data_IF_517087617273
#
_entry.id   IF_517087617273
#
_cell.length_a   1.000
_cell.length_b   1.000
_cell.length_c   1.000
_cell.angle_alpha   90.00
_cell.angle_beta   90.00
_cell.angle_gamma   90.00
#
_symmetry.space_group_name_H-M   'P 1'
#
loop_
_entity.id
_entity.type
_entity.pdbx_description
1 polymer ?
#
# COMPACT_ATOMS: atom_id res chain seq x y z
N UNK A 1 -5.86 -5.04 18.12
CA UNK A 1 -6.06 -3.69 17.77
C UNK A 1 -5.60 -2.26 18.06
N UNK A 2 -4.87 -2.32 18.58
CA UNK A 2 -4.51 -0.87 19.38
C UNK A 2 -3.61 0.38 18.25
N UNK A 3 -3.54 0.19 16.82
CA UNK A 3 -3.37 1.16 16.41
C UNK A 3 -4.61 1.22 15.10
N UNK A 4 -5.35 0.67 15.42
CA UNK A 4 -6.97 1.40 14.97
C UNK A 4 -7.80 1.57 15.99
N UNK A 5 -7.50 1.69 17.49
CA UNK A 5 -8.23 2.01 18.21
C UNK A 5 -7.74 2.96 18.22
N UNK A 6 -6.19 3.60 18.26
CA UNK A 6 -5.83 5.27 17.89
C UNK A 6 -5.91 5.84 16.85
N UNK A 7 -6.32 5.16 15.82
CA UNK A 7 -6.72 5.95 14.55
C UNK A 7 -8.55 5.99 15.07
N UNK A 8 -9.50 5.95 15.34
CA UNK A 8 -10.65 6.02 15.49
C UNK A 8 -10.84 6.92 16.51
N UNK A 9 -10.15 6.70 17.80
CA UNK A 9 -9.87 7.62 18.68
C UNK A 9 -9.32 9.06 18.40
N UNK A 10 -8.62 9.41 17.21
CA UNK A 10 -7.77 10.86 16.94
C UNK A 10 -9.02 11.40 15.97
N UNK A 11 -10.28 10.53 14.96
CA UNK A 11 -10.94 10.90 14.34
C UNK A 11 -11.72 12.35 14.47
N UNK A 12 -12.30 12.58 15.51
CA UNK A 12 -12.59 13.38 15.67
C UNK A 12 -12.10 15.17 15.97
N UNK A 13 -10.44 14.81 16.66
CA UNK A 13 -9.72 15.84 16.42
C UNK A 13 -8.63 16.29 15.12
N UNK A 14 -8.99 15.30 13.75
CA UNK A 14 -8.58 15.73 12.95
C UNK A 14 -9.99 16.27 11.78
N UNK A 15 -11.18 16.29 12.41
CA UNK A 15 -12.15 17.07 11.61
C UNK A 15 -11.75 18.39 11.32
N UNK A 16 -11.68 18.90 10.37
CA UNK A 16 -12.14 20.24 9.41
C UNK A 16 -13.39 21.30 10.31
N UNK A 17 -14.13 20.27 10.77
CA UNK A 17 -15.63 21.07 11.18
C UNK A 17 -15.77 20.77 12.79
N UNK A 18 -16.75 21.40 13.52
CA UNK A 18 -17.58 21.21 14.61
C UNK A 18 -18.05 19.29 14.83
N UNK A 19 -17.27 18.85 15.62
CA UNK A 19 -18.08 17.53 16.03
C UNK A 19 -18.96 17.79 17.24
N UNK A 20 -20.47 17.52 16.73
CA UNK A 20 -21.19 17.37 18.07
C UNK A 20 -20.57 16.19 19.75
N UNK A 21 -21.15 16.29 20.80
CA UNK A 21 -20.71 15.43 21.83
C UNK A 21 -21.33 14.08 21.28
N UNK A 22 -22.26 13.72 20.75
CA UNK A 22 -23.17 12.42 20.11
C UNK A 22 -22.15 12.08 19.18
N UNK A 23 -21.59 12.44 18.17
CA UNK A 23 -20.45 12.44 17.08
C UNK A 23 -19.17 11.73 18.04
N UNK A 24 -19.08 12.39 18.76
CA UNK A 24 -17.44 12.16 20.14
C UNK A 24 -17.79 10.81 20.84
N UNK A 25 -19.04 10.88 21.18
CA UNK A 25 -19.44 9.88 21.90
C UNK A 25 -19.75 7.98 21.12
N UNK A 26 -20.20 8.50 20.15
CA UNK A 26 -19.97 7.49 19.32
C UNK A 26 -18.62 6.90 18.86
N UNK A 27 -18.11 8.18 18.29
CA UNK A 27 -16.23 7.69 18.02
C UNK A 27 -15.82 6.85 19.10
N UNK A 28 -15.89 6.86 20.21
CA UNK A 28 -14.71 6.51 21.41
C UNK A 28 -15.46 5.20 21.37
N UNK A 29 -17.31 5.05 21.61
CA UNK A 29 -17.40 3.79 21.22
C UNK A 29 -16.82 2.60 20.35
N UNK A 30 -17.41 3.20 19.43
CA UNK A 30 -16.77 2.69 18.20
C UNK A 30 -15.07 2.56 18.36
N UNK A 31 -14.34 3.04 19.01
CA UNK A 31 -12.89 3.06 18.76
C UNK A 31 -12.97 1.74 20.56
N UNK A 32 -13.56 1.84 21.23
CA UNK A 32 -13.49 0.69 22.24
C UNK A 32 -13.52 -0.73 21.45
N UNK A 33 -14.96 -0.98 20.50
CA UNK A 33 -15.53 -2.43 19.98
C UNK A 33 -14.32 -2.72 19.05
N UNK A 34 -13.62 -1.68 18.42
CA UNK A 34 -12.54 -2.20 17.10
C UNK A 34 -11.41 -2.55 17.99
N UNK A 35 -10.93 -2.34 19.27
CA UNK A 35 -9.93 -2.35 20.31
C UNK A 35 -9.72 -4.11 20.84
N UNK A 36 -11.10 -4.63 21.14
CA UNK A 36 -11.11 -5.69 20.87
C UNK A 36 -12.29 -6.53 19.82
N UNK A 37 -12.10 -6.27 18.59
CA UNK A 37 -12.93 -7.06 17.53
C UNK A 37 -12.14 -8.17 17.19
N UNK A 38 -12.58 -9.48 16.94
CA UNK A 38 -11.72 -10.38 16.05
C UNK A 38 -12.03 -10.14 14.92
N UNK A 39 -11.11 -11.35 14.29
CA UNK A 39 -11.36 -10.92 12.78
C UNK A 39 -10.89 -12.22 12.04
N UNK A 40 -12.04 -12.50 11.19
CA UNK A 40 -12.11 -13.25 9.92
C UNK A 40 -10.78 -13.42 9.04
N UNK A 41 -10.17 -14.41 9.31
CA UNK A 41 -9.56 -14.17 8.38
C UNK A 41 -9.22 -14.71 6.94
N UNK A 42 -8.90 -14.34 6.01
CA UNK A 42 -8.99 -14.86 4.55
C UNK A 42 -8.04 -16.13 4.60
N UNK A 43 -8.58 -17.05 3.63
CA UNK A 43 -7.89 -18.13 3.22
C UNK A 43 -6.35 -17.28 2.88
N UNK A 44 -5.50 -18.81 3.70
CA UNK A 44 -4.39 -18.37 3.82
C UNK A 44 -3.42 -17.48 4.19
N UNK A 45 -4.41 -16.82 5.17
CA UNK A 45 -4.01 -15.66 6.13
C UNK A 45 -3.74 -16.38 7.51
N UNK A 46 -2.61 -16.05 8.28
CA UNK A 46 -2.37 -17.11 9.52
C UNK A 46 -2.53 -15.56 10.70
N UNK A 47 -2.19 -14.45 10.18
CA UNK A 47 -2.12 -13.36 11.19
C UNK A 47 -2.82 -11.77 10.08
N UNK A 48 -3.20 -11.19 11.22
CA UNK A 48 -3.92 -9.72 10.44
C UNK A 48 -3.07 -8.69 11.83
N UNK A 49 -2.53 -7.76 10.78
CA UNK A 49 -1.73 -6.69 11.87
C UNK A 49 -2.22 -4.77 11.48
N UNK A 50 -2.84 -4.22 12.08
CA UNK A 50 -2.63 -2.85 11.29
C UNK A 50 -1.43 -1.88 11.74
N UNK A 51 -1.96 -0.84 11.40
CA UNK A 51 -0.38 -0.02 11.33
C UNK A 51 -0.78 1.49 11.21
N UNK A 52 -0.51 2.86 11.73
CA UNK A 52 -1.10 3.95 11.46
C UNK A 52 -0.17 4.62 11.37
N UNK A 53 0.19 5.69 10.31
CA UNK A 53 1.02 6.79 9.91
C UNK A 53 0.42 7.76 10.54
N UNK A 54 0.99 9.03 10.65
CA UNK A 54 0.62 10.40 11.11
C UNK A 54 0.04 10.78 12.54
N UNK A 55 -0.60 10.09 13.76
CA UNK A 55 -0.58 10.40 14.43
C UNK A 55 0.33 10.62 15.80
N UNK A 56 1.80 10.83 15.50
CA UNK A 56 3.18 10.89 15.77
C UNK A 56 3.23 9.97 16.26
N UNK A 57 4.75 9.81 16.83
CA UNK A 57 5.61 8.52 17.24
C UNK A 57 6.69 8.34 15.36
N UNK A 58 7.18 7.31 15.69
CA UNK A 58 7.83 7.14 14.23
C UNK A 58 6.88 6.11 13.07
N UNK A 59 7.09 6.68 11.45
CA UNK A 59 6.08 6.13 10.84
C UNK A 59 6.61 4.85 10.83
N UNK A 60 5.68 3.51 10.50
CA UNK A 60 5.27 2.15 10.15
C UNK A 60 6.16 2.13 8.26
N UNK A 61 6.88 1.03 8.74
CA UNK A 61 7.55 0.57 7.51
C UNK A 61 7.71 -0.79 7.49
N UNK A 62 7.75 -1.57 6.08
CA UNK A 62 7.72 -2.52 5.83
C UNK A 62 9.11 -2.97 6.75
N UNK A 63 9.00 -4.17 7.36
CA UNK A 63 10.06 -5.07 8.33
C UNK A 63 10.99 -5.19 6.66
N UNK A 64 12.66 -5.86 7.35
CA UNK A 64 13.35 -6.48 6.36
C UNK A 64 12.56 -7.86 6.00
N UNK A 65 13.08 -7.99 4.67
CA UNK A 65 12.84 -9.22 3.76
C UNK A 65 13.52 -9.09 2.77
N UNK A 66 13.39 -10.68 2.29
CA UNK A 66 13.68 -11.62 1.16
C UNK A 66 14.38 -10.41 -0.03
N UNK A 67 12.56 -10.49 -0.38
CA UNK A 67 12.61 -10.16 -1.79
C UNK A 67 11.03 -8.83 -1.26
N UNK A 68 11.01 -7.55 -2.58
CA UNK A 68 10.06 -6.59 -2.36
C UNK A 68 9.15 -6.66 -3.47
N UNK A 69 7.72 -6.27 -3.64
CA UNK A 69 7.09 -5.87 -4.56
C UNK A 69 6.13 -4.27 -4.42
N UNK A 70 5.82 -3.50 -4.87
CA UNK A 70 5.27 -2.20 -4.38
C UNK A 70 4.60 -1.34 -5.62
N UNK A 71 3.38 -1.34 -5.27
CA UNK A 71 2.42 -1.10 -6.05
C UNK A 71 1.86 0.25 -5.38
N UNK A 72 1.87 1.22 -5.91
CA UNK A 72 1.94 2.63 -5.89
C UNK A 72 1.29 3.97 -6.67
N UNK A 73 0.43 4.19 -6.85
CA UNK A 73 -0.16 5.21 -7.92
C UNK A 73 0.51 6.91 -7.94
N UNK A 74 1.43 6.78 -6.25
CA UNK A 74 1.84 8.21 -6.34
C UNK A 74 3.14 7.52 -5.72
N UNK A 75 4.56 7.80 -5.93
CA UNK A 75 6.12 7.59 -5.41
C UNK A 75 7.05 9.15 -5.64
N UNK A 76 8.01 9.00 -4.64
CA UNK A 76 8.81 9.31 -4.60
C UNK A 76 10.57 9.13 -4.70
N UNK A 77 11.58 9.38 -5.00
CA UNK A 77 12.70 8.71 -4.44
C UNK A 77 12.88 8.33 -3.53
N UNK A 78 12.98 8.93 -2.41
CA UNK A 78 13.30 8.53 -0.68
C UNK A 78 12.68 7.71 -0.64
N UNK A 79 11.31 7.76 -0.75
CA UNK A 79 9.81 6.83 -0.23
C UNK A 79 10.67 5.07 -1.04
N UNK A 80 10.74 5.19 -2.57
CA UNK A 80 10.80 4.12 -3.33
C UNK A 80 12.55 3.07 -2.42
N UNK A 81 13.84 4.18 -3.01
CA UNK A 81 14.52 3.63 -2.28
C UNK A 81 14.63 3.09 -0.65
N UNK A 82 13.90 4.12 -0.46
CA UNK A 82 13.64 3.15 1.56
C UNK A 82 13.11 2.01 1.47
N UNK A 83 11.72 1.82 0.50
CA UNK A 83 10.97 0.53 0.51
C UNK A 83 11.93 -0.58 -0.16
N UNK A 84 12.63 -0.20 -1.10
CA UNK A 84 13.96 -0.82 -2.17
C UNK A 84 14.83 -1.79 -0.99
N UNK A 85 15.72 -0.78 -0.26
CA UNK A 85 16.22 -1.29 0.56
C UNK A 85 15.65 -1.89 2.18
N UNK A 86 14.55 -2.45 2.16
CA UNK A 86 13.96 -3.08 2.98
C UNK A 86 14.45 -4.64 2.18
N UNK A 87 14.67 -5.01 0.91
CA UNK A 87 15.10 -6.21 0.36
C UNK A 87 16.31 -6.64 0.51
N UNK A 88 16.99 -7.61 1.17
CA UNK A 88 18.11 -8.49 1.40
C UNK A 88 18.56 -9.00 -0.28
N UNK A 89 17.60 -9.24 -0.82
CA UNK A 89 18.02 -9.67 -2.11
C UNK A 89 17.57 -9.20 -3.04
N UNK A 90 16.45 -8.47 -3.72
CA UNK A 90 15.82 -7.45 -4.41
C UNK A 90 14.72 -7.07 -4.09
N UNK A 91 14.81 -5.50 -5.26
CA UNK A 91 13.12 -5.53 -5.04
C UNK A 91 13.13 -5.54 -6.56
N UNK A 92 11.91 -6.60 -6.59
CA UNK A 92 11.45 -7.39 -7.83
C UNK A 92 10.52 -6.67 -9.10
N UNK A 93 9.84 -5.58 -8.35
CA UNK A 93 8.94 -5.03 -9.00
C UNK A 93 8.28 -3.46 -8.71
N UNK A 94 7.84 -2.47 -9.02
CA UNK A 94 7.56 -1.55 -9.12
C UNK A 94 6.52 -1.28 -10.46
N UNK A 95 5.37 -1.21 -9.71
CA UNK A 95 3.90 -1.06 -10.56
C UNK A 95 3.23 0.72 -9.67
N UNK A 96 3.45 1.69 -10.93
CA UNK A 96 2.93 2.64 -10.29
C UNK A 96 2.54 3.58 -12.25
N UNK A 97 1.99 5.08 -11.96
CA UNK A 97 1.75 5.63 -13.13
C UNK A 97 2.57 6.15 -14.02
N UNK A 98 2.04 6.54 -15.33
CA UNK A 98 3.88 6.45 -16.25
C UNK A 98 4.25 8.39 -15.67
N UNK A 99 3.01 9.15 -15.42
CA UNK A 99 3.72 10.35 -15.02
C UNK A 99 4.14 10.70 -13.71
N UNK A 100 3.90 9.77 -12.78
CA UNK A 100 5.01 9.48 -11.52
C UNK A 100 6.25 9.33 -11.88
N UNK A 101 6.59 7.80 -12.13
CA UNK A 101 7.29 7.24 -12.92
C UNK A 101 8.39 8.12 -13.74
N UNK A 102 7.81 9.01 -14.71
CA UNK A 102 8.62 10.02 -15.49
C UNK A 102 9.40 11.16 -14.33
N UNK A 103 9.12 10.75 -12.81
CA UNK A 103 9.24 11.73 -12.39
C UNK A 103 10.38 11.44 -11.30
N UNK A 104 10.74 9.71 -11.33
CA UNK A 104 11.63 9.63 -10.54
C UNK A 104 12.75 9.65 -11.07
N UNK A 105 14.53 9.24 -10.60
CA UNK A 105 15.27 9.10 -11.29
C UNK A 105 16.03 8.00 -11.68
N UNK A 106 16.46 7.59 -12.80
CA UNK A 106 16.97 6.43 -13.26
C UNK A 106 17.55 5.55 -12.46
N UNK A 107 18.19 5.94 -11.33
CA UNK A 107 19.28 5.95 -9.94
C UNK A 107 17.68 4.64 -9.25
N UNK A 108 17.41 5.26 -8.95
CA UNK A 108 15.97 4.52 -7.96
C UNK A 108 15.00 3.60 -8.89
N UNK A 109 15.05 3.97 -10.06
CA UNK A 109 13.92 3.09 -10.84
C UNK A 109 14.79 1.59 -11.39
N UNK A 110 16.35 1.81 -11.33
CA UNK A 110 17.44 0.76 -11.37
C UNK A 110 17.06 0.04 -10.10
N UNK A 111 16.96 0.48 -9.10
CA UNK A 111 16.79 -0.89 -7.77
C UNK A 111 15.78 -1.62 -8.07
N UNK A 112 15.06 -1.48 -9.02
CA UNK A 112 13.82 -2.48 -9.09
C UNK A 112 13.89 -3.48 -10.56
N UNK A 113 13.86 -4.71 -10.49
CA UNK A 113 14.05 -5.76 -11.47
C UNK A 113 13.03 -5.63 -12.81
N UNK A 114 11.74 -5.03 -12.18
CA UNK A 114 10.77 -4.75 -13.19
C UNK A 114 9.74 -3.64 -12.95
N UNK A 115 9.82 -2.50 -13.85
CA UNK A 115 8.86 -1.49 -13.83
C UNK A 115 8.20 -1.69 -14.79
N UNK A 116 6.34 -1.23 -14.19
CA UNK A 116 5.30 -1.36 -15.27
C UNK A 116 4.40 0.11 -14.71
N UNK A 117 3.48 -0.21 -16.16
CA UNK A 117 2.26 0.71 -15.57
C UNK A 117 0.86 -0.49 -16.16
N UNK A 118 0.15 0.52 -15.54
CA UNK A 118 -1.43 -0.30 -16.39
C UNK A 118 -1.37 -0.45 -17.49
N UNK A 119 -1.91 -1.54 -18.10
CA UNK A 119 -2.31 -1.17 -19.59
C UNK A 119 -3.63 -0.75 -19.96
N UNK A 120 -3.35 0.14 -20.81
CA UNK A 120 -4.43 1.12 -21.60
C UNK A 120 -5.93 0.23 -21.86
N UNK A 121 -5.60 -1.05 -22.37
CA UNK A 121 -6.42 -2.28 -22.42
C UNK A 121 -7.58 -2.66 -20.84
N UNK A 122 -6.56 -2.47 -20.17
CA UNK A 122 -6.93 -3.25 -19.20
C UNK A 122 -8.56 -2.14 -18.06
N UNK A 123 -7.85 -0.64 -18.45
CA UNK A 123 -8.58 0.22 -18.17
C UNK A 123 -9.83 0.61 -18.72
N UNK A 124 -10.24 -0.25 -20.57
CA UNK A 124 -11.40 -0.30 -20.65
C UNK A 124 -12.45 -1.03 -20.89
N UNK A 125 -12.41 -2.28 -20.06
CA UNK A 125 -13.16 -3.22 -19.78
C UNK A 125 -14.08 -2.89 -19.12
N UNK A 126 -15.01 -1.99 -18.50
CA UNK A 126 -16.07 -1.71 -17.79
C UNK A 126 -16.85 -0.57 -19.17
N UNK A 127 -16.87 -1.08 -20.20
CA UNK A 127 -18.05 -0.84 -21.20
C UNK A 127 -19.05 0.32 -21.31
N UNK A 128 -18.34 1.43 -20.95
CA UNK A 128 -19.07 2.70 -20.65
C UNK A 128 -17.84 3.85 -20.96
N UNK A 129 -18.61 4.47 -22.42
CA UNK A 129 -18.06 6.32 -22.84
C UNK A 129 -18.08 6.87 -21.47
N UNK A 130 -17.38 7.02 -20.32
CA UNK A 130 -17.41 7.81 -19.20
C UNK A 130 -16.17 9.03 -19.59
N UNK A 131 -17.36 9.96 -19.31
CA UNK A 131 -16.45 11.61 -19.55
C UNK A 131 -15.02 11.25 -18.38
N UNK A 132 -13.65 11.43 -18.90
CA UNK A 132 -12.51 11.01 -18.10
C UNK A 132 -12.61 11.61 -17.23
N UNK A 133 -12.79 11.25 -16.03
CA UNK A 133 -12.46 11.98 -14.56
C UNK A 133 -11.36 11.60 -14.14
N UNK A 134 -11.10 12.85 -13.22
CA UNK A 134 -9.86 12.75 -12.59
C UNK A 134 -9.47 11.63 -12.10
N UNK A 135 -10.08 10.37 -11.63
CA UNK A 135 -10.21 8.82 -11.42
C UNK A 135 -9.61 7.95 -11.71
N UNK A 136 -9.71 8.24 -13.07
CA UNK A 136 -9.29 6.79 -13.97
C UNK A 136 -7.64 6.20 -13.72
N UNK A 137 -7.07 5.33 -13.49
CA UNK A 137 -5.96 4.60 -13.32
C UNK A 137 -5.71 4.18 -12.14
N UNK A 138 -4.16 3.65 -11.95
CA UNK A 138 -4.08 2.41 -10.79
C UNK A 138 -4.38 3.34 -9.53
N UNK A 139 -5.20 3.38 -9.04
CA UNK A 139 -4.96 3.56 -7.24
C UNK A 139 -4.93 2.93 -6.04
N UNK A 140 -4.70 0.99 -6.78
CA UNK A 140 -3.60 0.24 -5.91
C UNK A 140 -2.89 0.68 -5.19
N UNK A 141 -2.55 0.80 -3.38
CA UNK A 141 -1.67 0.87 -2.61
C UNK A 141 -1.15 -0.65 -2.00
N UNK A 142 -0.03 -0.99 -2.56
CA UNK A 142 0.35 -2.69 -2.53
C UNK A 142 1.66 -2.37 -1.93
N UNK A 143 2.13 -3.52 -0.45
CA UNK A 143 3.36 -4.02 -0.75
C UNK A 143 3.46 -5.36 -0.40
N UNK A 144 4.21 -6.41 -1.21
CA UNK A 144 4.37 -7.94 -1.13
C UNK A 144 5.95 -7.77 -0.52
N UNK A 145 6.03 -8.35 0.62
CA UNK A 145 7.48 -8.89 0.97
C UNK A 145 7.57 -10.07 1.19
N UNK A 146 8.53 -10.81 0.89
CA UNK A 146 9.06 -12.05 1.11
C UNK A 146 9.64 -12.14 2.16
N UNK A 147 9.62 -12.90 3.47
CA UNK A 147 10.78 -13.81 4.08
C UNK A 147 10.42 -14.68 4.26
N UNK A 148 11.52 -15.06 3.90
CA UNK A 148 12.11 -17.24 4.47
C UNK A 148 10.48 -17.72 3.61
N UNK A 149 9.62 -18.50 4.45
CA UNK A 149 8.89 -18.99 3.79
C UNK A 149 7.03 -18.40 3.88
N UNK A 150 7.38 -17.09 4.09
CA UNK A 150 6.14 -16.60 4.31
C UNK A 150 6.11 -15.10 3.76
N UNK A 151 4.84 -15.03 3.46
CA UNK A 151 4.71 -13.85 2.44
C UNK A 151 3.74 -12.21 3.45
N UNK A 152 4.03 -11.17 3.46
CA UNK A 152 3.59 -10.31 3.89
C UNK A 152 2.48 -9.46 3.20
N UNK A 153 1.13 -9.25 2.68
CA UNK A 153 0.91 -8.18 2.06
C UNK A 153 0.23 -7.52 2.58
N UNK A 154 0.53 -5.94 2.12
CA UNK A 154 0.48 -4.98 3.04
C UNK A 154 -1.11 -4.70 1.73
N UNK A 155 -1.84 -3.92 2.58
CA UNK A 155 -3.15 -3.24 1.86
C UNK A 155 -2.40 -2.01 2.52
N UNK A 156 -3.06 -0.52 2.20
CA UNK A 156 -3.80 0.32 2.84
C UNK A 156 -3.67 2.07 1.97
N UNK A 157 -3.83 3.11 2.36
CA UNK A 157 -4.32 4.88 1.87
C UNK A 157 -2.71 4.86 1.56
N UNK A 158 -1.54 4.80 2.50
CA UNK A 158 -0.01 5.55 1.81
C UNK A 158 0.40 5.02 0.31
N UNK A 159 0.77 6.11 0.02
CA UNK A 159 1.65 5.69 -1.37
C UNK A 159 2.64 5.99 -1.21
N UNK A 160 3.84 5.20 -1.58
CA UNK A 160 4.79 5.06 -1.85
C UNK A 160 6.08 6.68 -2.06
N UNK A 161 5.65 7.14 -1.04
CA UNK A 161 5.44 9.04 -0.80
C UNK A 161 6.40 8.96 0.68
N UNK A 162 7.51 10.09 0.16
CA UNK A 162 8.34 10.93 1.74
C UNK A 162 7.02 11.04 2.76
N UNK A 163 5.91 11.93 2.60
CA UNK A 163 4.56 12.32 3.61
C UNK A 163 4.19 11.36 4.15
N UNK A 164 4.24 9.67 3.69
CA UNK A 164 3.27 8.40 3.94
C UNK A 164 4.43 7.44 5.03
N UNK A 165 5.89 7.09 4.22
CA UNK A 165 6.52 6.22 4.84
C UNK A 165 7.69 6.80 6.02
N UNK A 166 7.85 8.58 5.31
CA UNK A 166 9.11 8.82 6.00
C UNK A 166 9.37 10.00 7.26
N UNK A 167 8.14 10.78 6.71
CA UNK A 167 8.29 11.85 7.90
C UNK A 167 6.67 11.63 8.29
N UNK A 168 5.57 11.21 8.15
CA UNK A 168 4.62 10.52 8.46
C UNK A 168 3.42 12.11 8.66
N UNK A 169 3.98 12.65 7.38
CA UNK A 169 2.93 13.63 7.94
C UNK A 169 1.83 13.74 7.52
N UNK A 170 1.22 12.28 6.46
CA UNK A 170 -0.10 11.83 6.05
C UNK A 170 -0.35 11.21 7.15
N UNK A 171 -1.86 11.07 7.64
CA UNK A 171 -2.65 10.48 8.34
C UNK A 171 -2.73 9.23 7.30
N UNK A 172 -2.24 7.98 7.56
CA UNK A 172 -1.98 6.63 6.67
C UNK A 172 -2.65 5.22 7.26
N UNK A 173 -3.17 4.41 7.00
CA UNK A 173 -3.84 3.16 7.23
C UNK A 173 -3.57 1.94 6.63
N UNK A 174 -2.87 1.03 7.13
CA UNK A 174 -2.16 -0.11 6.51
C UNK A 174 -2.86 -0.69 7.33
N UNK A 175 -3.35 -2.24 6.53
CA UNK A 175 -3.29 -3.42 7.07
C UNK A 175 -2.52 -4.67 6.25
N UNK A 176 -2.15 -5.51 7.48
CA UNK A 176 -0.65 -6.86 6.96
C UNK A 176 -1.39 -8.12 6.82
N UNK A 177 -1.78 -9.00 6.34
CA UNK A 177 -1.70 -10.35 6.08
C UNK A 177 -0.66 -10.88 6.24
N UNK A 178 -0.13 -11.57 7.11
CA UNK A 178 0.89 -13.06 6.85
C UNK A 178 0.45 -14.04 6.71
N UNK A 179 0.80 -14.33 5.85
CA UNK A 179 0.53 -16.48 5.60
C UNK A 179 1.89 -16.88 4.90
N UNK A 180 1.85 -18.22 5.06
CA UNK A 180 2.63 -19.27 4.31
C UNK A 180 3.65 -18.61 2.39
N UNK A 181 3.52 -18.50 2.20
CA UNK A 181 4.01 -18.42 0.18
C UNK A 181 3.40 -19.02 -0.52
N UNK A 182 3.31 -20.54 -0.13
CA UNK A 182 2.53 -21.47 -0.59
C UNK A 182 0.89 -21.68 -0.89
N UNK A 183 0.74 -20.90 0.14
CA UNK A 183 -0.82 -20.42 0.53
C UNK A 183 -1.34 -18.70 -0.01
N UNK A 184 -0.47 -17.83 0.57
CA UNK A 184 -1.16 -16.52 0.58
C UNK A 184 -0.72 -15.78 -1.15
N UNK A 185 0.24 -16.66 -1.52
CA UNK A 185 0.68 -16.12 -2.68
C UNK A 185 2.43 -15.57 -2.27
N UNK A 186 3.63 -15.75 -4.16
CA UNK A 186 4.74 -15.05 -3.54
C UNK A 186 4.30 -13.83 -4.08
N UNK A 187 5.26 -12.55 -4.40
CA UNK A 187 5.62 -11.72 -5.56
C UNK A 187 5.06 -12.22 -6.69
N UNK A 188 5.88 -13.10 -7.66
CA UNK A 188 5.30 -13.67 -8.71
C UNK A 188 4.04 -13.94 -8.92
N UNK A 189 3.14 -14.60 -7.96
CA UNK A 189 2.15 -14.99 -8.18
C UNK A 189 0.97 -13.47 -8.20
N UNK A 190 1.36 -12.98 -6.46
CA UNK A 190 -0.16 -11.56 -6.89
C UNK A 190 0.65 -10.60 -7.53
N UNK A 191 2.03 -10.18 -7.79
CA UNK A 191 2.35 -9.09 -8.93
C UNK A 191 2.97 -9.81 -10.28
N UNK A 192 2.89 -11.12 -10.42
CA UNK A 192 3.61 -11.74 -11.54
C UNK A 192 1.93 -11.67 -12.94
N UNK A 193 2.20 -12.50 -14.16
CA UNK A 193 1.51 -12.14 -15.43
C UNK A 193 0.57 -12.81 -14.86
N UNK A 194 0.25 -14.22 -13.79
CA UNK A 194 -0.70 -14.40 -13.34
C UNK A 194 -1.80 -13.87 -12.50
N UNK A 195 -1.65 -12.82 -11.59
CA UNK A 195 -2.26 -11.78 -11.23
C UNK A 195 -2.08 -10.43 -11.41
N UNK A 196 -2.33 -9.72 -10.43
CA UNK A 196 -2.19 -8.14 -10.89
C UNK A 196 -1.16 -7.56 -12.00
N UNK A 197 0.04 -8.31 -12.37
CA UNK A 197 0.87 -8.17 -13.13
C UNK A 197 0.80 -8.24 -14.63
N UNK A 198 -0.64 -8.77 -14.49
CA UNK A 198 -1.14 -9.45 -15.89
C UNK A 198 -1.90 -8.61 -16.30
N UNK A 199 -2.71 -7.14 -15.41
CA UNK A 199 -3.07 -6.27 -15.78
C UNK A 199 -2.02 -4.79 -16.43
N UNK A 200 -0.80 -5.03 -16.60
CA UNK A 200 0.29 -4.10 -16.68
C UNK A 200 1.37 -4.18 -18.01
N UNK A 201 1.53 -3.35 -18.39
CA UNK A 201 2.86 -3.59 -18.98
C UNK A 201 4.16 -2.93 -18.92
N UNK A 202 5.53 -3.60 -19.40
CA UNK A 202 6.30 -2.27 -18.97
C UNK A 202 6.45 -0.85 -19.28
N UNK A 203 7.20 -0.40 -17.93
CA UNK A 203 7.08 1.10 -18.58
C UNK A 203 8.67 1.43 -19.51
N UNK A 204 8.34 2.16 -20.44
CA UNK A 204 8.90 2.87 -21.43
C UNK A 204 9.34 4.65 -20.71
N UNK A 205 10.64 4.98 -20.84
CA UNK A 205 10.83 6.16 -20.35
C UNK A 205 10.51 6.78 -21.86
N UNK A 206 9.83 7.66 -21.71
CA UNK A 206 9.70 9.01 -22.68
C UNK A 206 8.00 8.07 -23.66
N UNK A 207 7.89 7.48 -23.19
CA UNK A 207 6.50 7.14 -23.98
C UNK A 207 5.03 7.84 -23.15
#
# INVERSE_FOLDING_TARGET
NRPLHALISKLPSLAVGNISPEQRALTTELAEDMRFGEWILPDGCETLEFAVNGLGGRPWQPQECTRIGVVSPFCDDEALATLASKARRSAEVLISRPDQLACISAETLNDFGRVAVLDEMAEREDGEEAESTAFEGLHAKIIVAEHSWDTRLTLGSGNATTPAFISGRNVEFFVTFTGKTSKLGSIDTILGESGFGGLTRAYVPGE
#
